data_IF_760256040802
#
_entry.id   IF_760256040802
#
_cell.length_a   1.000
_cell.length_b   1.000
_cell.length_c   1.000
_cell.angle_alpha   90.00
_cell.angle_beta   90.00
_cell.angle_gamma   90.00
#
_symmetry.space_group_name_H-M   'P 1'
#
loop_
_entity.id
_entity.type
_entity.pdbx_description
1 polymer ?
#
# COMPACT_ATOMS: atom_id res chain seq x y z
N UNK A 1 9.29 37.77 -14.26
CA UNK A 1 9.39 36.60 -14.04
C UNK A 1 8.68 35.43 -14.12
N UNK A 2 9.07 34.08 -15.34
CA UNK A 2 8.28 33.41 -15.07
C UNK A 2 8.79 32.06 -14.71
N UNK A 3 7.99 31.07 -14.03
CA UNK A 3 8.07 29.88 -13.28
C UNK A 3 8.05 28.92 -14.46
N UNK A 4 9.12 28.82 -14.80
CA UNK A 4 9.40 27.78 -15.46
C UNK A 4 8.79 26.39 -14.72
N UNK A 5 7.85 25.44 -15.31
CA UNK A 5 7.11 24.23 -14.66
C UNK A 5 8.21 23.41 -15.07
N UNK A 6 8.97 22.90 -13.76
CA UNK A 6 9.65 21.75 -13.98
C UNK A 6 8.94 20.68 -14.37
N UNK A 7 9.10 19.79 -15.50
CA UNK A 7 8.46 18.29 -16.00
C UNK A 7 8.82 17.45 -14.63
N UNK A 8 8.26 16.86 -13.72
CA UNK A 8 8.71 15.56 -13.32
C UNK A 8 9.69 15.04 -13.91
N UNK A 9 11.06 14.50 -13.64
CA UNK A 9 11.95 13.48 -14.21
C UNK A 9 11.47 11.85 -13.35
N UNK A 10 10.73 11.10 -14.89
CA UNK A 10 10.53 9.59 -14.18
C UNK A 10 11.15 9.26 -13.45
N UNK A 11 11.34 8.51 -12.29
CA UNK A 11 12.24 7.70 -11.58
C UNK A 11 12.20 6.57 -11.84
N UNK A 12 13.49 6.26 -12.03
CA UNK A 12 13.56 4.90 -12.36
C UNK A 12 13.52 3.67 -11.19
N UNK A 13 12.24 3.70 -10.96
CA UNK A 13 12.91 1.67 -9.81
C UNK A 13 14.25 1.24 -9.81
N UNK A 14 14.95 1.47 -9.07
CA UNK A 14 15.68 0.34 -8.97
C UNK A 14 15.83 -0.71 -7.92
N UNK A 15 15.60 -2.02 -7.75
CA UNK A 15 15.80 -2.65 -6.86
C UNK A 15 17.17 -3.67 -6.80
N UNK A 16 17.42 -3.67 -5.43
CA UNK A 16 18.75 -4.78 -5.28
C UNK A 16 17.99 -5.67 -4.52
N UNK A 17 18.34 -6.88 -5.29
CA UNK A 17 17.86 -7.87 -4.70
C UNK A 17 18.74 -8.36 -3.43
N UNK A 18 19.38 -7.96 -3.56
CA UNK A 18 21.19 -8.34 -1.93
C UNK A 18 20.52 -7.78 -0.93
N UNK A 19 19.72 -6.82 -1.11
CA UNK A 19 19.58 -5.78 0.12
C UNK A 19 18.12 -5.41 0.24
N UNK A 20 17.41 -5.53 -0.75
CA UNK A 20 16.05 -5.68 -0.73
C UNK A 20 15.23 -6.75 -0.91
N UNK A 21 14.91 -8.01 0.12
CA UNK A 21 14.26 -9.36 -0.30
C UNK A 21 12.86 -8.98 -0.38
N UNK A 22 12.63 -10.08 -1.37
CA UNK A 22 11.10 -10.10 -1.57
C UNK A 22 10.59 -11.07 -0.17
N UNK A 23 9.73 -10.58 0.23
CA UNK A 23 9.22 -10.82 1.34
C UNK A 23 7.52 -11.50 1.08
N UNK A 24 7.27 -12.99 1.27
CA UNK A 24 5.93 -13.30 1.22
C UNK A 24 4.59 -13.00 2.42
N UNK A 25 3.93 -12.77 1.89
CA UNK A 25 2.51 -12.32 2.75
C UNK A 25 1.45 -12.78 2.79
N UNK A 26 0.09 -12.79 2.73
CA UNK A 26 -0.84 -13.50 3.05
C UNK A 26 -2.05 -12.41 3.42
N UNK A 27 -1.46 -11.53 4.76
CA UNK A 27 -2.38 -10.77 5.33
C UNK A 27 -1.99 -8.99 5.63
N UNK A 28 -2.24 -8.37 5.52
CA UNK A 28 -1.79 -6.78 5.65
C UNK A 28 -3.03 -6.13 6.01
N UNK A 29 -2.73 -6.17 7.58
CA UNK A 29 -3.78 -5.09 8.38
C UNK A 29 -3.18 -3.86 8.37
N UNK A 30 -4.20 -2.86 8.30
CA UNK A 30 -4.06 -0.95 8.11
C UNK A 30 -4.71 -0.36 9.34
N UNK A 31 -4.08 0.04 9.79
CA UNK A 31 -4.50 1.10 10.86
C UNK A 31 -4.01 2.50 11.06
N UNK A 32 -5.18 3.44 11.38
CA UNK A 32 -5.29 4.81 11.15
C UNK A 32 -4.76 5.14 12.75
N UNK A 33 -4.28 6.07 12.48
CA UNK A 33 -3.57 7.11 13.55
C UNK A 33 -3.77 8.67 13.39
N UNK A 34 -3.61 9.36 14.30
CA UNK A 34 -3.12 10.89 14.11
C UNK A 34 -2.01 11.40 13.32
N UNK A 35 -1.16 10.32 13.12
CA UNK A 35 -0.24 11.01 12.15
C UNK A 35 -0.17 10.44 10.89
N UNK A 36 -0.96 9.39 10.33
CA UNK A 36 -1.23 8.77 9.39
C UNK A 36 -1.95 7.26 9.47
N UNK A 37 -1.72 6.29 8.32
CA UNK A 37 -1.53 4.94 8.40
C UNK A 37 -0.22 4.19 8.37
N UNK A 38 -0.37 3.31 9.18
CA UNK A 38 0.71 2.08 9.15
C UNK A 38 0.03 0.64 8.44
N UNK A 39 0.62 0.44 7.72
CA UNK A 39 0.26 -1.01 7.18
C UNK A 39 1.34 -1.99 7.75
N UNK A 40 0.97 -3.25 7.92
CA UNK A 40 1.29 -3.91 9.46
C UNK A 40 1.21 -5.55 7.60
N UNK A 41 2.56 -5.57 7.04
CA UNK A 41 2.43 -7.16 6.21
C UNK A 41 2.68 -8.04 6.56
N UNK A 42 2.18 -9.37 7.28
CA UNK A 42 2.38 -10.47 7.56
C UNK A 42 1.97 -11.64 7.23
N UNK A 43 2.52 -12.84 7.58
CA UNK A 43 2.80 -14.29 7.46
C UNK A 43 2.09 -15.03 8.46
N UNK A 44 0.53 -15.65 8.05
CA UNK A 44 -0.30 -16.30 9.21
C UNK A 44 1.08 -17.70 9.17
N UNK A 45 1.46 -17.65 10.71
CA UNK A 45 2.12 -19.01 11.12
C UNK A 45 1.19 -20.58 11.26
N UNK A 46 1.84 -21.69 10.25
CA UNK A 46 0.75 -22.68 10.17
C UNK A 46 0.28 -22.81 11.63
N UNK A 47 -0.71 -23.59 12.31
CA UNK A 47 -1.51 -24.21 13.33
C UNK A 47 -1.45 -23.63 14.66
N UNK A 48 -1.24 -22.31 13.95
CA UNK A 48 -1.78 -21.19 14.92
C UNK A 48 -2.42 -19.94 14.51
N UNK A 49 -2.92 -19.04 15.93
CA UNK A 49 -3.87 -18.61 15.58
C UNK A 49 -2.81 -16.76 15.38
N UNK A 50 -1.68 -17.10 15.76
CA UNK A 50 -0.30 -16.11 15.19
C UNK A 50 -0.22 -15.53 13.43
N UNK A 51 0.13 -13.98 13.82
CA UNK A 51 0.80 -13.97 12.04
C UNK A 51 2.15 -13.65 12.99
N UNK A 52 3.42 -13.76 11.53
CA UNK A 52 4.48 -13.09 12.28
C UNK A 52 4.19 -11.76 10.86
N UNK A 53 4.55 -10.60 11.95
CA UNK A 53 5.11 -8.83 10.62
C UNK A 53 6.36 -8.91 10.29
N UNK A 54 6.41 -9.25 8.65
CA UNK A 54 6.82 -9.27 7.98
C UNK A 54 7.69 -8.37 7.24
N UNK A 55 6.97 -7.17 7.68
CA UNK A 55 7.04 -5.46 6.67
C UNK A 55 6.44 -4.51 7.55
N UNK A 56 6.51 -3.82 7.93
CA UNK A 56 5.82 -2.39 8.34
C UNK A 56 6.11 -1.13 7.63
N UNK A 57 4.60 -0.36 7.30
CA UNK A 57 5.35 0.69 6.40
C UNK A 57 4.48 1.83 7.22
N UNK A 58 5.45 2.86 7.34
CA UNK A 58 4.26 4.36 8.05
C UNK A 58 3.74 5.16 6.57
N UNK A 59 3.15 5.40 6.84
CA UNK A 59 2.83 6.40 5.63
C UNK A 59 1.70 7.80 6.21
N UNK A 60 2.02 8.99 5.91
CA UNK A 60 1.49 10.24 6.31
C UNK A 60 -0.29 9.93 5.46
N UNK A 61 -1.15 10.01 5.95
CA UNK A 61 -2.33 10.97 5.42
C UNK A 61 -2.54 10.75 3.60
N UNK A 62 -1.57 12.14 2.96
CA UNK A 62 -1.45 12.41 1.61
C UNK A 62 -0.82 11.11 1.31
N UNK A 63 -0.50 10.31 1.89
CA UNK A 63 0.29 9.42 1.09
C UNK A 63 -0.53 7.91 0.82
N UNK A 64 -1.31 7.66 1.89
CA UNK A 64 -1.94 6.94 1.80
C UNK A 64 -2.80 7.00 1.07
N UNK A 65 -3.31 8.39 0.99
CA UNK A 65 -4.63 8.00 -0.14
C UNK A 65 -4.29 8.61 -1.96
N UNK A 66 -2.70 8.80 -1.92
CA UNK A 66 -2.09 8.41 -3.44
C UNK A 66 -2.32 6.85 -3.33
N UNK A 67 -1.58 6.80 -2.22
CA UNK A 67 -1.40 5.03 -2.41
C UNK A 67 -2.94 4.09 -2.87
N UNK A 68 -4.06 4.54 -2.20
CA UNK A 68 -5.31 4.21 -2.45
C UNK A 68 -6.10 4.69 -3.71
N UNK A 69 -5.50 5.50 -4.54
CA UNK A 69 -5.88 5.69 -5.55
C UNK A 69 -5.15 4.66 -6.85
N UNK A 70 -3.82 4.68 -6.63
CA UNK A 70 -2.70 4.36 -7.30
C UNK A 70 -3.48 2.54 -7.79
N UNK A 71 -3.40 2.37 -6.19
CA UNK A 71 -4.16 0.44 -6.16
C UNK A 71 -5.06 0.55 -7.09
N UNK A 72 -6.42 1.70 -6.29
CA UNK A 72 -7.49 1.20 -7.01
C UNK A 72 -7.43 1.23 -8.99
N UNK A 73 -6.72 2.21 -9.01
CA UNK A 73 -6.56 2.48 -10.75
C UNK A 73 -5.96 1.63 -11.56
N UNK A 74 -5.13 0.47 -10.57
CA UNK A 74 -4.32 -0.85 -11.23
C UNK A 74 -5.38 -2.04 -10.89
N UNK A 75 -5.97 -2.07 -9.61
CA UNK A 75 -7.13 -3.55 -9.67
C UNK A 75 -8.06 -2.87 -10.93
N UNK A 76 -8.22 -1.78 -11.44
CA UNK A 76 -9.73 -1.84 -12.38
C UNK A 76 -8.80 -1.93 -13.83
N UNK A 77 -7.60 -1.33 -14.10
CA UNK A 77 -6.78 -1.83 -15.61
C UNK A 77 -6.44 -3.51 -15.06
N UNK A 78 -6.63 -4.07 -14.30
CA UNK A 78 -6.75 -5.69 -14.21
C UNK A 78 -7.92 -6.43 -14.73
N UNK A 79 -9.00 -5.92 -14.22
CA UNK A 79 -10.31 -6.34 -14.09
C UNK A 79 -10.28 -7.18 -13.13
N UNK A 80 -9.94 -6.76 -11.71
CA UNK A 80 -10.56 -7.78 -10.54
C UNK A 80 -11.18 -7.04 -9.97
N UNK A 81 -12.52 -6.65 -10.28
CA UNK A 81 -13.92 -6.68 -10.14
C UNK A 81 -13.51 -6.17 -7.98
N UNK A 82 -13.70 -5.35 -7.89
CA UNK A 82 -14.04 -5.09 -6.30
C UNK A 82 -15.17 -5.47 -6.15
N UNK A 83 -15.75 -5.48 -5.23
CA UNK A 83 -17.25 -5.60 -4.98
C UNK A 83 -17.33 -4.49 -4.05
N UNK A 84 -18.19 -3.85 -4.81
CA UNK A 84 -18.50 -2.29 -4.17
C UNK A 84 -19.46 -2.60 -2.64
N UNK A 85 -18.52 -2.48 -1.80
CA UNK A 85 -19.69 -1.87 -0.39
C UNK A 85 -20.72 -1.49 -0.45
N UNK A 86 -21.81 -1.72 -0.19
CA UNK A 86 -23.15 -0.60 -0.44
C UNK A 86 -23.56 0.18 0.34
N UNK A 87 -24.17 1.26 0.09
CA UNK A 87 -24.26 2.00 0.79
C UNK A 87 -24.69 2.22 2.15
N UNK A 88 -24.93 2.64 3.09
CA UNK A 88 -25.06 3.71 4.41
C UNK A 88 -26.05 2.27 5.28
N UNK A 89 -25.93 1.82 6.07
CA UNK A 89 -26.85 1.30 7.26
C UNK A 89 -27.06 2.57 7.44
N UNK A 90 -28.59 3.15 7.96
CA UNK A 90 -29.40 3.66 8.67
C UNK A 90 -28.83 4.39 10.20
#
# INVERSE_FOLDING_TARGET
MEKKKQNPVPKKLVLDPGKTPILYSDNIRITSNKNGLVLDIAQDIPKTDSSQVVARVGLSHEHAKKLASALSIQLLRNRVILPRKNKALN
#
